data_IF_563058385464
#
_entry.id   IF_563058385464
#
_cell.length_a   1.000
_cell.length_b   1.000
_cell.length_c   1.000
_cell.angle_alpha   90.00
_cell.angle_beta   90.00
_cell.angle_gamma   90.00
#
_symmetry.space_group_name_H-M   'P 1'
#
loop_
_entity.id
_entity.type
_entity.pdbx_description
1 polymer ?
#
# COMPACT_ATOMS: atom_id res chain seq x y z
N UNK A 1 11.41 8.95 6.86
CA UNK A 1 12.50 8.84 6.18
C UNK A 1 12.49 9.65 4.70
N UNK A 2 11.29 9.66 3.71
CA UNK A 2 10.87 10.22 3.07
C UNK A 2 10.89 11.82 2.88
N UNK A 3 10.06 12.28 3.94
CA UNK A 3 10.18 13.45 4.15
C UNK A 3 11.15 14.29 4.43
N UNK A 4 12.29 14.18 5.22
CA UNK A 4 13.17 14.58 5.56
C UNK A 4 14.31 14.46 4.04
N UNK A 5 14.35 13.49 3.17
CA UNK A 5 14.79 13.45 1.81
C UNK A 5 14.36 14.94 1.03
N UNK A 6 12.91 14.84 1.07
CA UNK A 6 12.33 15.89 0.47
C UNK A 6 12.34 17.11 0.65
N UNK A 7 12.10 17.49 1.95
CA UNK A 7 12.98 18.72 2.77
C UNK A 7 14.07 19.16 2.78
N UNK A 8 14.89 18.05 2.84
CA UNK A 8 16.49 18.82 2.71
C UNK A 8 16.43 18.97 1.23
N UNK A 9 16.41 18.44 0.30
CA UNK A 9 16.28 18.65 -1.42
C UNK A 9 15.71 19.77 -1.62
N UNK A 10 14.57 20.20 -1.23
CA UNK A 10 14.29 21.06 -1.48
C UNK A 10 14.59 22.61 -0.76
N UNK A 11 15.06 22.52 0.27
CA UNK A 11 15.70 23.71 0.34
C UNK A 11 17.15 23.68 -0.07
N UNK A 12 17.59 23.09 -0.34
CA UNK A 12 18.52 23.17 -1.57
C UNK A 12 18.71 23.40 -3.01
N UNK A 13 16.77 23.46 -3.70
CA UNK A 13 16.68 24.05 -4.83
C UNK A 13 16.54 22.97 -5.56
N UNK A 14 16.42 21.74 -5.09
CA UNK A 14 16.52 20.31 -5.80
C UNK A 14 15.01 19.90 -6.37
N UNK A 15 14.88 19.34 -7.20
CA UNK A 15 13.50 18.76 -7.17
C UNK A 15 13.29 17.39 -6.90
N UNK A 16 12.69 16.69 -6.13
CA UNK A 16 12.76 16.04 -5.72
C UNK A 16 11.34 15.02 -5.43
N UNK A 17 11.63 13.82 -5.51
CA UNK A 17 10.25 12.81 -5.67
C UNK A 17 10.58 11.86 -5.00
N UNK A 18 9.84 11.64 -3.70
CA UNK A 18 10.44 10.69 -2.44
C UNK A 18 9.29 10.24 -2.14
N UNK A 19 9.41 8.82 -2.22
CA UNK A 19 8.28 7.71 -1.86
C UNK A 19 8.20 7.09 -0.33
N UNK A 20 6.99 6.85 0.63
CA UNK A 20 6.78 6.86 1.64
C UNK A 20 6.52 5.62 2.02
N UNK A 21 6.28 5.66 3.40
CA UNK A 21 5.75 4.10 3.96
C UNK A 21 4.20 4.02 3.70
N UNK A 22 3.47 2.90 3.92
CA UNK A 22 2.08 3.02 3.38
C UNK A 22 1.35 2.00 4.70
N UNK A 23 0.09 1.88 4.50
CA UNK A 23 -0.86 1.03 5.30
C UNK A 23 -2.20 0.78 4.53
N UNK A 24 -1.98 0.22 3.59
CA UNK A 24 -3.12 -0.13 3.13
C UNK A 24 -4.34 -1.12 2.80
N UNK A 25 -5.16 -0.79 2.82
CA UNK A 25 -6.62 -1.24 3.58
C UNK A 25 -6.93 -2.11 1.94
N UNK A 26 -7.85 -3.04 2.44
CA UNK A 26 -8.33 -4.04 1.47
C UNK A 26 -9.56 -4.25 2.17
N UNK A 27 -11.16 -3.22 2.12
CA UNK A 27 -12.33 -3.16 2.34
C UNK A 27 -12.81 -4.89 1.64
N UNK A 28 -13.54 -5.09 2.31
CA UNK A 28 -14.55 -6.52 1.53
C UNK A 28 -15.88 -6.04 1.98
N UNK A 29 -16.79 -5.98 1.41
CA UNK A 29 -18.15 -5.59 1.29
C UNK A 29 -19.04 -6.85 1.69
N UNK A 30 -19.77 -7.42 2.15
CA UNK A 30 -20.87 -8.62 2.53
C UNK A 30 -21.00 -9.36 1.15
N UNK A 31 -20.81 -8.46 0.41
CA UNK A 31 -21.01 -9.37 -1.59
C UNK A 31 -19.50 -9.84 -2.04
N UNK A 32 -18.78 -9.97 -1.45
CA UNK A 32 -17.70 -10.23 -2.03
C UNK A 32 -17.19 -11.62 -2.00
N UNK A 33 -16.75 -11.76 -3.00
CA UNK A 33 -16.77 -14.07 -2.97
C UNK A 33 -15.72 -13.87 -1.93
N UNK A 34 -15.79 -15.02 -1.31
CA UNK A 34 -14.77 -14.85 -0.06
C UNK A 34 -13.76 -15.72 -0.24
N UNK A 35 -14.13 -17.06 -1.25
CA UNK A 35 -12.74 -17.27 -1.43
C UNK A 35 -11.30 -16.87 -2.05
N UNK A 36 -11.98 -15.89 -3.17
CA UNK A 36 -11.13 -15.22 -3.85
C UNK A 36 -10.38 -14.13 -3.02
N UNK A 37 -11.35 -13.81 -2.18
CA UNK A 37 -11.15 -12.57 -0.80
C UNK A 37 -9.81 -13.56 0.18
N UNK A 38 -10.39 -14.31 0.67
CA UNK A 38 -9.01 -15.00 1.25
C UNK A 38 -7.77 -15.24 0.63
N UNK A 39 -7.72 -15.53 -0.33
CA UNK A 39 -6.82 -15.83 -1.18
C UNK A 39 -5.78 -14.30 -2.14
N UNK A 40 -7.05 -13.40 -2.38
CA UNK A 40 -6.01 -12.29 -2.76
C UNK A 40 -5.42 -11.96 -1.10
N UNK A 41 -6.23 -11.84 0.10
CA UNK A 41 -5.30 -11.04 1.37
C UNK A 41 -4.02 -12.20 1.61
N UNK A 42 -4.29 -13.09 1.74
CA UNK A 42 -3.22 -14.26 1.70
C UNK A 42 -1.70 -13.99 1.15
N UNK A 43 -2.13 -13.70 -0.54
CA UNK A 43 -1.36 -13.26 -0.82
C UNK A 43 -0.53 -11.92 -0.99
N UNK A 44 -1.09 -10.73 -0.33
CA UNK A 44 -1.03 -9.54 -0.43
C UNK A 44 -0.30 -9.33 0.82
N UNK A 45 -0.94 -10.09 1.68
CA UNK A 45 -0.51 -9.78 3.67
C UNK A 45 0.50 -10.22 4.02
N UNK A 46 0.89 -12.06 3.28
CA UNK A 46 2.02 -12.69 3.53
C UNK A 46 3.13 -12.73 2.39
N UNK A 47 2.55 -12.72 1.21
CA UNK A 47 3.75 -12.63 -0.01
C UNK A 47 5.20 -11.37 0.51
N UNK A 48 6.06 -12.34 0.31
CA UNK A 48 7.14 -11.47 0.51
C UNK A 48 7.34 -11.32 1.73
N UNK A 49 7.27 -12.38 3.31
CA UNK A 49 7.00 -11.70 4.42
C UNK A 49 6.41 -10.73 4.65
N UNK A 50 5.27 -9.72 3.63
CA UNK A 50 4.82 -8.55 3.79
C UNK A 50 5.69 -7.57 3.91
N UNK A 51 6.81 -7.27 3.58
CA UNK A 51 7.89 -6.56 3.59
C UNK A 51 7.45 -5.87 2.10
N UNK A 52 6.31 -5.34 2.10
CA UNK A 52 5.71 -4.12 0.49
C UNK A 52 5.24 -3.06 1.14
N UNK A 53 5.79 -2.46 0.39
CA UNK A 53 5.06 -1.20 0.85
C UNK A 53 3.26 -0.94 0.08
N UNK A 54 3.06 -2.30 -1.01
CA UNK A 54 1.87 -2.55 -1.53
C UNK A 54 1.50 -3.33 -0.64
N UNK A 55 2.19 -4.27 0.41
CA UNK A 55 1.60 -5.28 1.47
C UNK A 55 -0.08 -4.89 1.60
N UNK A 56 -0.84 -5.50 1.27
CA UNK A 56 -2.31 -5.26 2.47
C UNK A 56 -1.64 -5.87 3.82
N UNK A 57 -2.08 -4.67 5.12
CA UNK A 57 -1.69 -4.96 6.33
C UNK A 57 -3.08 -4.14 7.58
N UNK A 58 -4.20 -4.16 6.44
CA UNK A 58 -5.95 -3.72 7.18
C UNK A 58 -6.47 -4.40 6.15
N UNK A 59 -7.06 -5.85 6.77
CA UNK A 59 -8.40 -6.14 5.82
C UNK A 59 -9.84 -4.70 7.00
N UNK A 60 -10.57 -4.97 6.15
CA UNK A 60 -11.96 -3.39 6.46
C UNK A 60 -13.01 -4.80 6.00
N UNK A 61 -13.21 -5.52 7.19
CA UNK A 61 -14.68 -6.27 6.82
C UNK A 61 -16.09 -5.15 7.27
N UNK A 62 -16.99 -4.76 5.99
CA UNK A 62 -18.09 -3.83 6.58
C UNK A 62 -19.13 -5.18 6.59
N UNK A 63 -20.01 -4.74 7.70
CA UNK A 63 -21.12 -6.09 8.17
C UNK A 63 -20.82 -6.83 8.98
N UNK A 64 -20.75 -8.36 8.64
CA UNK A 64 -20.65 -9.36 9.24
C UNK A 64 -19.88 -10.37 8.74
N UNK A 65 -19.36 -10.01 7.44
CA UNK A 65 -18.35 -11.04 6.57
C UNK A 65 -17.52 -11.18 7.18
N UNK A 66 -16.83 -10.75 8.51
CA UNK A 66 -15.92 -10.78 9.31
C UNK A 66 -16.13 -12.50 9.74
N UNK A 67 -16.94 -12.96 10.10
CA UNK A 67 -16.98 -13.67 11.33
C UNK A 67 -17.19 -14.72 9.93
N UNK A 68 -17.27 -14.82 9.03
CA UNK A 68 -16.84 -15.68 7.78
C UNK A 68 -15.08 -16.08 7.15
N UNK A 69 -14.87 -14.65 6.95
CA UNK A 69 -13.63 -13.93 6.44
C UNK A 69 -12.22 -14.74 7.47
N UNK A 70 -12.66 -14.36 8.70
CA UNK A 70 -11.56 -14.34 9.89
C UNK A 70 -11.13 -16.28 10.08
N UNK A 71 -12.15 -16.75 10.58
CA UNK A 71 -11.87 -18.20 9.97
C UNK A 71 -11.11 -18.64 8.96
N UNK A 72 -11.36 -18.53 7.67
CA UNK A 72 -10.94 -18.61 6.49
C UNK A 72 -9.54 -18.29 6.62
N UNK A 73 -9.23 -17.05 6.59
CA UNK A 73 -7.67 -16.20 6.81
C UNK A 73 -6.74 -17.26 7.74
N UNK A 74 -7.56 -17.74 9.11
CA UNK A 74 -6.72 -18.21 10.48
C UNK A 74 -6.11 -19.60 9.74
N UNK A 75 -7.16 -20.33 8.70
CA UNK A 75 -6.65 -21.84 8.46
C UNK A 75 -5.52 -21.57 6.94
N UNK A 76 -5.82 -20.42 6.39
CA UNK A 76 -5.01 -20.61 5.58
C UNK A 76 -3.46 -19.80 5.60
N UNK A 77 -3.72 -19.20 6.50
CA UNK A 77 -2.25 -18.09 7.23
C UNK A 77 -1.32 -19.30 8.24
N UNK A 78 -2.29 -20.66 8.52
CA UNK A 78 -1.46 -21.69 9.33
C UNK A 78 -0.65 -22.30 8.63
N UNK A 79 -1.42 -22.42 7.29
CA UNK A 79 -0.96 -23.46 6.11
C UNK A 79 0.32 -22.56 5.11
N UNK A 80 0.66 -21.87 5.53
CA UNK A 80 1.80 -20.82 4.62
C UNK A 80 2.74 -21.64 4.39
N UNK A 81 3.52 -22.27 3.37
CA UNK A 81 4.83 -22.61 3.49
C UNK A 81 5.58 -21.51 3.38
N UNK A 82 6.43 -21.60 4.57
CA UNK A 82 7.02 -21.10 4.67
C UNK A 82 8.42 -21.99 4.98
N UNK A 83 9.41 -21.16 3.96
CA UNK A 83 10.59 -22.31 4.00
C UNK A 83 12.33 -21.39 3.10
N UNK A 84 12.99 -21.79 3.15
CA UNK A 84 13.98 -21.09 2.42
C UNK A 84 13.41 -20.38 0.67
N UNK A 85 14.12 -19.17 0.50
CA UNK A 85 13.67 -18.81 -0.43
C UNK A 85 13.87 -19.21 -1.99
N UNK A 86 14.91 -20.36 -1.86
CA UNK A 86 15.54 -21.09 -3.12
C UNK A 86 14.56 -22.57 -3.33
N UNK A 87 13.39 -22.74 -2.77
CA UNK A 87 12.57 -23.43 -2.81
C UNK A 87 11.44 -22.75 -3.52
N UNK A 88 11.14 -24.04 -4.68
CA UNK A 88 10.26 -23.22 -5.44
C UNK A 88 8.66 -23.11 -5.22
N UNK A 89 8.41 -23.95 -4.28
CA UNK A 89 7.04 -24.19 -3.43
C UNK A 89 6.74 -22.93 -2.31
N UNK A 90 7.93 -22.37 -1.97
CA UNK A 90 7.89 -21.69 -0.48
C UNK A 90 6.82 -20.54 -1.23
N UNK A 91 5.90 -20.30 -0.24
CA UNK A 91 5.18 -18.86 0.07
C UNK A 91 5.17 -17.82 0.43
N UNK A 92 6.39 -18.25 1.41
CA UNK A 92 6.99 -16.94 2.12
C UNK A 92 8.53 -17.09 2.94
N UNK A 93 9.31 -15.96 2.75
CA UNK A 93 10.63 -16.78 2.92
C UNK A 93 10.58 -15.93 4.65
N UNK A 94 12.52 -15.69 4.67
CA UNK A 94 12.37 -14.99 5.87
C UNK A 94 12.29 -13.57 6.07
N UNK A 95 12.42 -13.12 7.16
CA UNK A 95 12.27 -11.35 7.37
C UNK A 95 13.92 -11.14 7.07
N UNK A 96 14.03 -9.24 6.28
CA UNK A 96 15.13 -9.01 6.09
C UNK A 96 16.75 -9.33 7.02
N UNK A 97 16.15 -8.65 8.45
CA UNK A 97 17.50 -8.76 9.70
C UNK A 97 16.62 -9.33 10.36
N UNK A 98 17.35 -9.34 12.13
CA UNK A 98 17.17 -9.50 13.11
C UNK A 98 16.69 -8.49 13.75
N UNK A 99 17.02 -7.45 13.54
CA UNK A 99 16.47 -6.28 14.52
C UNK A 99 14.93 -5.99 13.47
N UNK A 100 14.61 -6.45 12.16
CA UNK A 100 13.46 -6.22 11.48
C UNK A 100 12.17 -7.42 12.40
N UNK A 101 13.09 -8.49 12.54
CA UNK A 101 12.67 -9.75 13.72
C UNK A 101 11.68 -8.97 14.54
N UNK A 102 12.98 -8.24 15.55
CA UNK A 102 12.54 -8.01 16.63
C UNK A 102 11.57 -7.18 16.93
N UNK A 103 11.55 -5.98 15.88
CA UNK A 103 10.62 -5.10 15.79
C UNK A 103 9.37 -5.29 15.81
N UNK A 104 8.77 -6.37 14.31
CA UNK A 104 7.91 -7.05 14.04
C UNK A 104 7.46 -7.96 15.36
N UNK A 105 7.83 -8.68 16.10
CA UNK A 105 7.71 -9.33 17.19
C UNK A 105 6.82 -8.40 18.54
N UNK A 106 7.71 -7.54 18.59
CA UNK A 106 7.11 -6.23 19.24
C UNK A 106 6.22 -5.70 18.90
N UNK A 107 5.75 -5.69 17.79
CA UNK A 107 4.58 -4.87 17.40
C UNK A 107 3.45 -5.88 17.63
N UNK A 108 3.33 -7.20 17.47
CA UNK A 108 2.50 -8.53 18.06
C UNK A 108 2.38 -8.20 19.35
N UNK A 109 3.52 -8.50 20.61
CA UNK A 109 3.46 -7.92 21.63
C UNK A 109 2.53 -6.94 22.06
N UNK A 110 2.72 -5.50 21.02
CA UNK A 110 1.68 -4.63 21.66
C UNK A 110 0.26 -4.83 20.89
N UNK A 111 0.16 -5.03 20.06
CA UNK A 111 -1.60 -5.76 19.58
C UNK A 111 -1.86 -6.28 20.72
N UNK A 112 -1.85 -7.57 21.23
CA UNK A 112 -1.96 -7.87 22.35
C UNK A 112 -2.06 -7.29 23.61
N UNK A 113 -1.52 -6.75 23.85
CA UNK A 113 -1.28 -5.44 25.54
C UNK A 113 -2.63 -4.15 24.90
N UNK A 114 -2.85 -4.03 23.77
CA UNK A 114 -3.96 -3.08 23.35
C UNK A 114 -5.19 -3.74 23.00
N UNK A 115 -5.19 -5.03 23.05
CA UNK A 115 -6.52 -5.95 23.43
C UNK A 115 -7.16 -6.38 22.21
N UNK A 116 -6.01 -6.27 20.52
CA UNK A 116 -7.04 -7.03 19.68
C UNK A 116 -6.54 -8.60 20.56
N UNK A 117 -7.45 -9.25 19.36
CA UNK A 117 -7.67 -11.20 19.53
C UNK A 117 -6.12 -11.23 18.68
N UNK A 118 -5.59 -11.81 19.22
CA UNK A 118 -4.66 -12.67 18.20
C UNK A 118 -4.66 -14.27 18.08
N UNK A 119 -5.73 -14.53 16.55
CA UNK A 119 -5.91 -15.51 16.27
C UNK A 119 -5.36 -16.47 15.51
N UNK A 120 -3.86 -15.86 15.09
CA UNK A 120 -3.04 -16.62 14.56
C UNK A 120 -1.85 -16.14 15.26
N UNK A 121 -0.63 -17.22 15.94
CA UNK A 121 0.46 -16.37 16.55
C UNK A 121 1.62 -17.06 15.36
N UNK A 122 2.48 -16.30 14.46
CA UNK A 122 2.96 -16.50 14.09
C UNK A 122 4.86 -16.38 14.69
N UNK A 123 4.38 -16.23 16.12
CA UNK A 123 6.07 -15.95 16.85
C UNK A 123 6.56 -17.35 17.13
N UNK A 124 7.45 -17.69 17.08
CA UNK A 124 8.63 -18.75 17.36
C UNK A 124 8.72 -19.87 16.21
N UNK A 125 8.03 -19.51 15.08
CA UNK A 125 8.10 -20.23 13.94
C UNK A 125 9.97 -20.53 13.34
N UNK A 126 10.03 -22.01 13.41
CA UNK A 126 11.62 -22.58 12.81
C UNK A 126 11.51 -23.05 11.20
N UNK A 127 12.60 -22.36 10.24
CA UNK A 127 12.42 -23.91 9.57
C UNK A 127 13.50 -24.60 9.83
N UNK A 128 13.15 -26.07 9.45
CA UNK A 128 14.26 -26.74 9.73
C UNK A 128 15.58 -27.07 9.03
N UNK A 129 16.64 -26.95 9.49
CA UNK A 129 18.07 -27.13 8.86
C UNK A 129 17.97 -25.44 8.86
N UNK A 130 17.56 -24.61 9.06
CA UNK A 130 17.74 -23.37 8.75
C UNK A 130 17.40 -22.45 10.63
N UNK A 131 17.82 -23.00 11.27
CA UNK A 131 17.06 -22.52 12.85
C UNK A 131 17.58 -20.50 13.40
N UNK A 132 18.79 -20.82 12.77
CA UNK A 132 19.49 -19.25 12.50
C UNK A 132 18.43 -18.23 12.11
N UNK A 133 17.57 -18.80 11.20
CA UNK A 133 16.93 -17.61 10.12
C UNK A 133 16.14 -16.75 11.02
N UNK A 134 15.90 -15.69 10.47
CA UNK A 134 14.95 -14.34 10.97
C UNK A 134 13.36 -14.85 10.73
N UNK A 135 12.75 -15.97 11.12
CA UNK A 135 11.29 -16.39 10.76
C UNK A 135 10.37 -15.95 11.43
N UNK A 136 9.72 -15.98 11.03
CA UNK A 136 8.25 -15.40 11.52
C UNK A 136 7.12 -16.19 10.84
N UNK A 137 5.88 -16.85 11.34
CA UNK A 137 4.89 -17.22 10.52
C UNK A 137 3.81 -15.84 10.11
N UNK A 138 2.70 -16.54 9.26
CA UNK A 138 1.75 -15.63 9.30
C UNK A 138 0.89 -15.13 11.10
N UNK A 139 1.04 -13.85 11.06
CA UNK A 139 0.25 -13.38 12.20
C UNK A 139 -1.05 -13.10 11.90
N UNK A 140 -2.04 -13.08 12.55
CA UNK A 140 -3.26 -12.68 12.18
C UNK A 140 -4.40 -11.82 13.82
N UNK A 141 -4.41 -10.87 13.80
CA UNK A 141 -5.34 -9.92 14.24
C UNK A 141 -7.07 -9.53 13.89
N UNK A 142 -7.54 -10.22 14.72
CA UNK A 142 -9.17 -9.75 14.61
C UNK A 142 -9.64 -8.31 16.03
N UNK A 143 -10.66 -7.73 15.99
CA UNK A 143 -10.96 -6.90 16.15
C UNK A 143 -9.97 -5.71 16.55
N UNK A 144 -8.95 -5.16 15.46
CA UNK A 144 -8.31 -4.53 15.56
C UNK A 144 -8.92 -2.91 15.92
N UNK A 145 -8.76 -1.89 16.68
CA UNK A 145 -9.28 -0.16 16.31
C UNK A 145 -8.18 0.43 15.89
N UNK A 146 -8.53 1.55 15.36
CA UNK A 146 -7.46 2.47 14.69
C UNK A 146 -6.77 3.30 15.83
N UNK A 147 -7.27 3.42 16.98
CA UNK A 147 -6.68 3.83 18.17
C UNK A 147 -4.98 2.99 18.23
N UNK A 148 -5.22 2.15 18.37
CA UNK A 148 -3.95 0.80 18.47
C UNK A 148 -2.96 1.04 17.31
N UNK A 149 -1.94 0.73 18.11
CA UNK A 149 -0.55 0.95 17.19
C UNK A 149 -0.15 0.01 16.15
N UNK A 150 -0.77 -1.20 16.49
CA UNK A 150 -0.57 -2.16 15.25
C UNK A 150 -1.19 -1.69 13.98
N UNK A 151 -2.20 -0.66 14.05
CA UNK A 151 -2.84 -0.30 13.25
C UNK A 151 -2.53 1.24 12.36
N UNK A 152 -1.96 2.10 13.29
CA UNK A 152 -1.10 3.42 13.20
C UNK A 152 -0.26 2.95 12.25
N UNK A 153 0.90 2.18 12.74
CA UNK A 153 1.78 2.35 12.36
C UNK A 153 2.34 1.24 11.50
N UNK A 154 3.19 1.96 10.43
CA UNK A 154 3.91 0.53 9.62
C UNK A 154 4.59 -0.96 9.80
N UNK A 155 3.86 -1.93 10.26
CA UNK A 155 5.04 -3.09 10.95
C UNK A 155 5.78 -3.52 9.64
N UNK A 156 6.11 -3.37 8.58
CA UNK A 156 6.34 -4.11 7.63
C UNK A 156 6.88 -5.58 7.99
N UNK A 157 6.19 -6.51 7.62
CA UNK A 157 6.26 -8.00 8.41
C UNK A 157 4.53 -8.61 7.87
N UNK A 158 4.51 -10.22 8.64
CA UNK A 158 3.24 -11.07 7.85
C UNK A 158 2.48 -10.77 8.82
N UNK A 159 1.76 -9.89 9.20
CA UNK A 159 1.05 -9.59 10.45
C UNK A 159 -0.19 -8.85 9.51
N UNK A 160 -1.50 -9.63 9.69
CA UNK A 160 -2.58 -8.80 8.78
C UNK A 160 -3.69 -8.34 10.10
N UNK A 161 -3.93 -7.18 10.24
CA UNK A 161 -4.87 -6.85 11.14
C UNK A 161 -6.70 -6.61 10.18
N UNK A 162 -6.99 -7.46 11.00
CA UNK A 162 -8.59 -7.28 10.58
C UNK A 162 -9.58 -6.23 11.28
N UNK A 163 -10.47 -4.94 10.86
CA UNK A 163 -11.05 -4.08 11.25
C UNK A 163 -12.57 -4.17 10.81
N UNK A 164 -13.20 -4.15 12.00
CA UNK A 164 -14.55 -4.69 11.82
C UNK A 164 -15.36 -3.15 11.79
N UNK A 165 -16.18 -3.02 10.48
CA UNK A 165 -16.95 -1.54 11.02
C UNK A 165 -18.48 -2.09 9.99
N UNK A 166 -19.19 -1.19 10.58
CA UNK A 166 -20.53 -1.38 10.28
C UNK A 166 -21.20 -1.27 8.60
N UNK A 167 -20.30 -0.15 7.64
CA UNK A 167 -21.10 -0.11 6.70
C UNK A 167 -19.78 0.60 5.86
N UNK A 168 -20.23 0.56 4.75
CA UNK A 168 -19.54 1.33 3.85
C UNK A 168 -19.00 2.91 3.90
N UNK A 169 -19.53 3.45 4.52
CA UNK A 169 -19.38 5.00 4.88
C UNK A 169 -18.58 4.43 5.71
N UNK A 170 -18.48 4.12 7.03
CA UNK A 170 -17.28 3.94 8.00
C UNK A 170 -16.09 3.73 7.32
N UNK A 171 -16.19 2.18 6.43
CA UNK A 171 -15.04 1.99 5.86
C UNK A 171 -13.76 3.06 5.25
N UNK A 172 -15.03 3.47 4.35
CA UNK A 172 -14.79 4.98 3.62
C UNK A 172 -13.98 5.87 4.27
N UNK A 173 -14.23 6.03 5.72
CA UNK A 173 -14.03 7.04 6.52
C UNK A 173 -12.67 7.01 7.22
N UNK A 174 -12.95 5.56 7.54
CA UNK A 174 -11.17 4.65 8.66
C UNK A 174 -10.53 4.88 7.46
N UNK A 175 -10.28 4.43 6.09
CA UNK A 175 -9.19 4.88 5.17
C UNK A 175 -8.38 5.78 4.50
N UNK A 176 -9.59 7.04 4.59
CA UNK A 176 -9.83 8.34 4.30
C UNK A 176 -8.91 8.95 5.58
N UNK A 177 -9.49 8.61 7.05
CA UNK A 177 -8.36 8.75 8.31
C UNK A 177 -7.10 8.63 8.79
N UNK A 178 -6.56 7.34 7.82
CA UNK A 178 -5.17 7.08 7.99
C UNK A 178 -4.46 8.10 6.95
N UNK A 179 -3.24 8.25 7.87
CA UNK A 179 -1.91 9.18 7.65
C UNK A 179 -1.40 8.96 6.03
N UNK A 180 -1.45 7.37 5.65
CA UNK A 180 -0.64 6.77 4.39
C UNK A 180 -2.06 6.43 3.69
N UNK A 181 -1.29 7.23 2.23
CA UNK A 181 -2.35 6.86 1.01
C UNK A 181 -1.84 6.18 0.03
N UNK A 182 -1.22 5.28 0.14
CA UNK A 182 -0.05 4.48 -0.64
C UNK A 182 -1.10 3.84 -1.76
N UNK A 183 -1.71 2.23 -1.81
CA UNK A 183 -2.81 1.52 -1.82
C UNK A 183 -3.87 1.05 -1.30
N UNK A 184 -5.33 0.91 -1.84
CA UNK A 184 -6.17 0.38 -1.54
C UNK A 184 -7.06 -0.18 -2.25
N UNK A 185 -7.41 -1.48 -1.87
CA UNK A 185 -8.34 -2.31 -3.18
C UNK A 185 -9.87 -2.83 -2.13
N UNK A 186 -10.95 -2.74 -2.86
CA UNK A 186 -12.75 -2.83 -2.53
C UNK A 186 -12.75 -4.00 -3.20
N UNK A 187 -13.46 -4.95 -2.14
CA UNK A 187 -13.39 -6.49 -2.90
C UNK A 187 -15.55 -6.32 -2.78
N UNK A 188 -15.82 -6.45 -4.22
CA UNK A 188 -17.63 -6.43 -4.20
C UNK A 188 -17.70 -7.07 -5.50
N UNK A 189 -19.18 -7.24 -5.12
CA UNK A 189 -19.66 -7.72 -6.82
C UNK A 189 -20.49 -6.40 -7.09
N UNK A 190 -20.96 -5.34 -6.58
CA UNK A 190 -21.43 -4.10 -6.72
C UNK A 190 -20.91 -3.68 -7.60
N UNK A 191 -21.21 -3.14 -8.73
CA UNK A 191 -20.53 -1.68 -9.79
C UNK A 191 -20.73 -0.50 -8.83
N UNK A 192 -21.64 -0.15 -8.17
CA UNK A 192 -22.17 1.34 -7.47
C UNK A 192 -20.93 1.20 -6.52
N UNK A 193 -20.74 0.50 -5.81
CA UNK A 193 -19.99 0.18 -4.79
C UNK A 193 -18.45 0.32 -4.86
N UNK A 194 -17.77 -0.23 -6.03
CA UNK A 194 -16.83 0.41 -6.62
C UNK A 194 -16.35 1.52 -7.48
N UNK A 195 -17.76 1.82 -8.16
CA UNK A 195 -17.59 3.43 -8.51
C UNK A 195 -17.12 3.96 -7.34
N UNK A 196 -18.21 4.03 -6.45
CA UNK A 196 -18.26 5.55 -5.25
C UNK A 196 -16.96 5.05 -4.45
N UNK A 197 -16.77 3.75 -4.17
CA UNK A 197 -15.66 3.67 -3.47
C UNK A 197 -14.03 4.08 -4.08
N UNK A 198 -14.07 3.69 -5.45
CA UNK A 198 -12.66 4.00 -6.13
C UNK A 198 -13.00 6.19 -6.42
N UNK A 199 -14.18 6.37 -6.16
CA UNK A 199 -14.43 8.11 -6.39
C UNK A 199 -14.00 8.80 -4.89
N UNK A 200 -14.30 8.39 -4.29
CA UNK A 200 -14.59 8.83 -2.98
C UNK A 200 -13.29 8.59 -1.86
N UNK A 201 -12.30 7.56 -2.34
CA UNK A 201 -10.86 7.28 -1.62
C UNK A 201 -10.26 8.23 -1.55
N UNK A 202 -9.19 8.66 -0.95
CA UNK A 202 -8.46 9.54 -0.90
C UNK A 202 -6.82 8.74 -0.64
N UNK A 203 -6.69 7.81 -1.93
CA UNK A 203 -5.17 7.04 -2.09
C UNK A 203 -4.99 7.02 -3.06
N UNK A 204 -3.36 6.72 -3.52
CA UNK A 204 -3.43 7.18 -4.78
C UNK A 204 -3.65 6.17 -5.70
N UNK A 205 -3.35 4.31 -5.44
CA UNK A 205 -3.90 3.09 -6.56
C UNK A 205 -4.96 3.05 -5.80
N UNK A 206 -5.60 2.54 -6.59
CA UNK A 206 -7.10 1.85 -6.02
C UNK A 206 -7.25 0.09 -7.04
N UNK A 207 -7.72 -0.63 -6.46
CA UNK A 207 -7.86 -1.94 -6.92
C UNK A 207 -9.10 -2.10 -6.84
N UNK A 208 -10.31 -2.72 -7.49
CA UNK A 208 -11.44 -3.24 -7.59
C UNK A 208 -11.32 -4.59 -7.63
N UNK A 209 -11.77 -5.33 -6.70
CA UNK A 209 -11.07 -6.97 -6.49
C UNK A 209 -9.54 -7.44 -7.29
N UNK A 210 -8.61 -6.46 -6.99
CA UNK A 210 -7.32 -6.55 -7.43
C UNK A 210 -6.66 -5.90 -5.99
N UNK A 211 -6.00 -7.17 -5.68
CA UNK A 211 -5.24 -7.01 -4.04
C UNK A 211 -4.15 -5.87 -3.59
N UNK A 212 -3.74 -5.85 -4.94
CA UNK A 212 -2.22 -5.02 -4.90
C UNK A 212 -2.46 -4.45 -6.42
N UNK A 213 -2.68 -3.45 -6.72
CA UNK A 213 -3.15 -2.09 -7.22
C UNK A 213 -2.06 -1.51 -7.98
N UNK A 214 -0.89 -2.32 -7.98
CA UNK A 214 0.52 -1.75 -8.80
C UNK A 214 0.38 -1.19 -10.29
N UNK A 215 0.34 0.02 -10.66
CA UNK A 215 0.39 0.28 -12.27
C UNK A 215 1.31 -0.19 -12.63
N UNK A 216 1.00 -0.39 -14.10
CA UNK A 216 1.58 -1.26 -15.04
C UNK A 216 2.73 0.19 -15.20
N UNK A 217 3.87 -0.67 -15.94
CA UNK A 217 5.04 0.46 -16.33
C UNK A 217 5.02 1.96 -16.84
N UNK A 218 3.95 1.67 -17.46
CA UNK A 218 3.89 3.72 -19.03
C UNK A 218 2.99 3.78 -17.48
N UNK A 219 1.61 3.64 -16.86
CA UNK A 219 1.34 4.52 -15.92
C UNK A 219 2.44 5.08 -14.59
N UNK A 220 2.06 6.11 -13.94
CA UNK A 220 2.62 6.70 -13.01
C UNK A 220 2.35 5.93 -11.44
N UNK A 221 3.01 5.68 -10.51
CA UNK A 221 3.45 5.08 -9.41
C UNK A 221 3.38 5.99 -7.93
N UNK A 222 2.59 6.23 -7.54
CA UNK A 222 2.52 7.44 -6.34
C UNK A 222 1.18 7.33 -5.34
N UNK A 223 1.71 7.21 -3.98
CA UNK A 223 0.48 7.54 -3.12
C UNK A 223 0.36 8.69 -2.80
N UNK A 224 -0.74 9.26 -2.11
CA UNK A 224 -1.25 10.20 -1.64
C UNK A 224 -1.01 10.37 0.35
N UNK A 225 -0.74 11.23 0.58
CA UNK A 225 -0.56 12.34 1.76
C UNK A 225 0.48 11.84 2.15
N UNK A 226 1.25 11.31 3.25
CA UNK A 226 2.34 10.98 3.90
C UNK A 226 2.79 10.23 2.74
N UNK A 227 2.45 8.72 1.89
CA UNK A 227 2.55 8.19 0.90
C UNK A 227 3.87 8.61 -0.04
N UNK A 228 3.73 9.93 -0.37
CA UNK A 228 4.38 10.69 -1.63
C UNK A 228 4.65 12.14 -0.85
N UNK A 229 6.17 12.56 -1.33
CA UNK A 229 6.17 13.74 -1.29
C UNK A 229 7.00 14.07 -2.62
N UNK A 230 6.19 15.31 -3.21
CA UNK A 230 6.30 15.57 -4.42
C UNK A 230 5.30 15.68 -5.39
N UNK A 231 5.50 16.24 -6.46
CA UNK A 231 4.28 16.61 -7.89
C UNK A 231 4.01 15.40 -8.50
N UNK A 232 5.22 14.99 -9.04
CA UNK A 232 5.31 13.76 -9.99
C UNK A 232 5.02 12.15 -9.25
N UNK A 233 4.24 11.29 -9.94
CA UNK A 233 4.55 10.18 -9.53
C UNK A 233 6.40 9.15 -10.03
N UNK A 234 6.19 8.89 -9.69
CA UNK A 234 7.51 7.38 -9.86
C UNK A 234 6.93 6.72 -11.41
N UNK A 235 8.18 6.52 -12.27
CA UNK A 235 8.31 5.72 -13.66
C UNK A 235 6.55 6.93 -14.26
N UNK A 236 6.39 5.32 -15.74
CA UNK A 236 5.44 6.33 -16.79
C UNK A 236 6.07 8.00 -17.50
N UNK A 237 5.11 8.94 -17.93
CA UNK A 237 5.13 9.94 -18.45
C UNK A 237 5.40 11.09 -17.21
N UNK A 238 5.06 10.53 -15.92
CA UNK A 238 5.38 11.40 -14.85
C UNK A 238 7.09 11.12 -14.71
N UNK A 239 7.30 10.36 -14.62
CA UNK A 239 8.98 9.73 -14.81
C UNK A 239 9.71 10.27 -15.46
N UNK A 240 9.39 10.88 -17.11
CA UNK A 240 9.84 11.37 -17.74
C UNK A 240 9.88 12.66 -17.81
N UNK A 241 8.80 13.65 -17.37
CA UNK A 241 8.66 15.05 -17.06
C UNK A 241 9.78 15.06 -15.99
N UNK A 242 9.74 14.33 -14.81
CA UNK A 242 10.79 14.80 -13.74
C UNK A 242 12.10 14.60 -14.18
N UNK A 243 12.58 13.74 -14.81
CA UNK A 243 13.91 13.85 -15.33
C UNK A 243 14.31 15.25 -16.49
N UNK A 244 13.25 15.76 -16.98
CA UNK A 244 13.78 16.67 -17.76
C UNK A 244 13.15 17.79 -17.80
N UNK A 245 13.71 19.17 -17.91
CA UNK A 245 13.13 20.28 -18.40
C UNK A 245 12.78 21.13 -19.11
N UNK A 246 11.32 21.36 -19.21
CA UNK A 246 10.89 22.21 -20.61
C UNK A 246 11.58 23.47 -21.08
N UNK A 247 11.70 23.53 -22.11
CA UNK A 247 11.75 24.82 -22.70
C UNK A 247 11.00 24.80 -24.14
N UNK A 248 10.73 26.33 -24.17
CA UNK A 248 9.96 27.09 -25.31
C UNK A 248 10.40 27.48 -26.05
N UNK A 249 10.79 27.48 -27.16
CA UNK A 249 11.69 27.83 -27.75
C UNK A 249 10.57 28.85 -29.38
N UNK A 250 10.79 30.06 -28.93
CA UNK A 250 9.55 31.15 -29.83
C UNK A 250 10.84 31.53 -31.03
N UNK A 251 10.91 31.02 -32.74
CA UNK A 251 11.72 31.99 -33.36
C UNK A 251 11.16 32.40 -34.80
N UNK A 252 11.61 33.75 -35.23
CA UNK A 252 11.45 34.43 -36.17
C UNK A 252 12.59 34.33 -37.27
N UNK A 253 12.91 34.80 -38.64
CA UNK A 253 13.91 34.74 -39.03
C UNK A 253 13.69 36.50 -39.35
N UNK A 254 14.81 36.99 -39.70
CA UNK A 254 14.84 38.44 -40.18
C UNK A 254 14.06 39.22 -41.51
N UNK A 255 14.23 37.97 -42.42
CA UNK A 255 13.74 37.90 -43.87
C UNK A 255 12.61 38.21 -43.90
N UNK A 256 12.03 37.22 -42.64
CA UNK A 256 10.40 37.00 -42.29
C UNK A 256 9.43 38.03 -41.33
N UNK A 257 10.06 39.33 -41.45
CA UNK A 257 10.00 40.16 -39.98
C UNK A 257 9.49 41.04 -40.95
N UNK A 258 7.85 41.61 -40.80
CA UNK A 258 7.27 43.02 -41.43
C UNK A 258 8.60 44.19 -41.15
N UNK A 259 8.66 45.60 -42.11
CA UNK A 259 9.00 46.27 -41.63
C UNK A 259 8.74 47.25 -41.13
N UNK A 260 9.24 47.15 -39.59
CA UNK A 260 8.43 48.20 -39.02
C UNK A 260 8.00 47.83 -37.29
N UNK A 261 7.80 48.80 -36.11
CA UNK A 261 6.96 48.13 -35.33
C UNK A 261 5.80 47.32 -35.04
N UNK A 262 5.48 46.24 -33.99
CA UNK A 262 4.38 45.51 -33.93
C UNK A 262 4.34 45.43 -33.06
N UNK A 263 2.96 45.80 -32.85
CA UNK A 263 2.04 46.02 -31.58
C UNK A 263 1.40 44.63 -31.11
N UNK A 264 1.28 43.97 -31.83
CA UNK A 264 0.66 42.90 -31.50
C UNK A 264 1.31 41.61 -31.08
N UNK A 265 1.38 41.16 -30.17
CA UNK A 265 1.93 39.27 -29.64
C UNK A 265 1.73 38.39 -30.70
N UNK A 266 3.45 37.97 -31.08
CA UNK A 266 3.67 36.63 -31.90
C UNK A 266 2.58 35.76 -31.69
N UNK A 267 1.62 35.57 -33.01
CA UNK A 267 0.99 34.27 -32.66
C UNK A 267 2.00 33.38 -33.71
N UNK A 268 2.07 32.25 -33.53
CA UNK A 268 2.21 30.87 -34.14
C UNK A 268 1.60 30.87 -35.68
N UNK A 269 2.04 31.29 -36.39
CA UNK A 269 1.51 31.59 -38.45
C UNK A 269 1.35 29.63 -38.88
#
# INVERSE_FOLDING_TARGET
IAQKIYETGARHGKRVQALGGAKNHMVVMPDADLEQTVDALIGAGYGSAGERCMAISVAVAVGDVADQLVPALAARAKTLKIKNGMELDAEMGPIVTRQALDRISGYIEHGVSEGAQLVVDGRGHTVAGHEGGFWLGGTLFDHVTPEMKIYKEEIFGPVLAVVRVPDFAAAVNLVNAHEFGNGVACFTSDGNVAREFARRIQVGMVGINVPIPVPMAWHGFGGWKKSLFGDTHAYGEEGVRFFTKQKSVMQRWPASIAKGAEFVMPTAK
#
